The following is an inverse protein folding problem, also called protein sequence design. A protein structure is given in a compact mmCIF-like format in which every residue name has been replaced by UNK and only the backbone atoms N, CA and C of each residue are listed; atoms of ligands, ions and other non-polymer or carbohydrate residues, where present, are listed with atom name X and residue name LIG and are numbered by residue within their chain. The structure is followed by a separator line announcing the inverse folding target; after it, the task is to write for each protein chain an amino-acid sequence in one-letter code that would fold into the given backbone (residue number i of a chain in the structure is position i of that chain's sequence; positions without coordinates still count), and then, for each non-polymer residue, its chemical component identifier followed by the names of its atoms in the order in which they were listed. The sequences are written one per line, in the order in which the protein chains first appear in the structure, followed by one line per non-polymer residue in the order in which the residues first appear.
data_IF_333468762790
#
_entry.id   IF_333468762790
#
_cell.length_a   1.000
_cell.length_b   1.000
_cell.length_c   1.000
_cell.angle_alpha   90.00
_cell.angle_beta   90.00
_cell.angle_gamma   90.00
#
_symmetry.space_group_name_H-M   'P 1'
#
loop_
_entity.id
_entity.type
_entity.pdbx_description
1 polymer ?
#
# COMPACT_ATOMS: atom_id res chain seq x y z
N UNK A 1 -13.62 -4.16 -8.56
CA UNK A 1 -13.77 -3.00 -8.16
C UNK A 1 -12.42 -2.43 -8.29
N UNK A 2 -11.79 -1.06 -8.76
CA UNK A 2 -10.70 -0.74 -8.52
C UNK A 2 -10.93 1.07 -8.10
N UNK A 3 -10.44 0.77 -6.49
CA UNK A 3 -10.59 1.84 -6.29
C UNK A 3 -9.30 3.06 -6.25
N UNK A 4 -9.27 3.93 -6.41
CA UNK A 4 -8.03 4.79 -6.12
C UNK A 4 -9.07 5.37 -4.39
N UNK A 5 -7.51 5.49 -3.64
CA UNK A 5 -7.96 6.10 -2.40
C UNK A 5 -8.04 7.42 -2.61
N UNK A 6 -7.17 8.17 -3.27
CA UNK A 6 -7.05 9.25 -3.78
C UNK A 6 -8.58 9.73 -3.61
N UNK A 7 -9.60 8.95 -4.54
CA UNK A 7 -10.91 9.47 -4.31
C UNK A 7 -11.64 9.16 -3.17
N UNK A 8 -11.31 8.97 -2.14
CA UNK A 8 -12.08 8.63 -1.22
C UNK A 8 -11.69 9.64 0.44
N UNK A 9 -10.27 9.60 -0.32
CA UNK A 9 -9.53 10.66 0.85
C UNK A 9 -8.49 11.52 0.32
N UNK A 10 -8.56 12.91 0.42
CA UNK A 10 -8.08 14.20 -0.41
C UNK A 10 -6.23 13.76 -0.39
N UNK A 11 -5.36 13.59 -0.98
CA UNK A 11 -4.10 13.63 -1.24
C UNK A 11 -3.52 14.17 0.04
N UNK A 12 -3.64 15.62 0.19
CA UNK A 12 -2.82 16.29 0.92
C UNK A 12 -3.00 16.23 2.32
N UNK A 13 -4.48 15.24 2.86
CA UNK A 13 -4.88 14.42 4.29
C UNK A 13 -4.11 13.30 4.84
N UNK A 14 -4.13 12.35 2.84
CA UNK A 14 -3.31 11.26 3.41
C UNK A 14 -1.44 11.61 3.65
N UNK A 15 -1.15 12.25 2.98
CA UNK A 15 0.02 12.57 3.14
C UNK A 15 0.75 13.06 4.64
N UNK A 16 -0.32 13.99 5.54
CA UNK A 16 -0.19 14.37 6.60
C UNK A 16 -0.45 12.99 7.44
N UNK A 17 -1.59 11.88 7.27
CA UNK A 17 -1.80 10.88 7.98
C UNK A 17 -0.58 10.10 8.08
N UNK A 18 0.33 9.75 6.23
CA UNK A 18 1.42 8.97 6.29
C UNK A 18 2.91 9.88 7.05
N UNK A 19 2.77 10.93 7.40
CA UNK A 19 3.88 11.78 8.00
C UNK A 19 3.96 11.15 9.59
N UNK A 20 2.29 11.34 10.48
CA UNK A 20 2.04 11.05 11.45
C UNK A 20 2.22 9.39 11.99
N UNK A 21 1.58 8.63 10.73
CA UNK A 21 2.00 7.32 11.30
C UNK A 21 3.44 6.89 11.22
N UNK A 22 4.31 7.46 10.29
CA UNK A 22 5.78 7.08 10.29
C UNK A 22 6.35 8.12 11.67
N UNK A 23 5.90 9.37 11.94
CA UNK A 23 6.54 9.66 13.60
C UNK A 23 6.61 8.81 14.33
N UNK A 24 5.07 8.49 14.63
CA UNK A 24 5.22 7.42 15.57
C UNK A 24 5.24 5.84 15.85
N UNK A 25 5.91 5.45 14.32
CA UNK A 25 6.42 3.89 14.31
C UNK A 25 7.86 4.69 15.00
N UNK A 26 8.57 5.50 14.32
CA UNK A 26 9.87 5.95 15.01
C UNK A 26 10.29 6.39 16.47
N UNK A 27 9.14 6.85 17.09
CA UNK A 27 8.92 6.90 18.39
C UNK A 27 7.95 6.69 19.40
N UNK A 28 7.83 5.38 19.88
CA UNK A 28 7.11 4.21 20.52
C UNK A 28 6.39 4.90 21.74
N UNK A 29 6.79 6.21 22.24
CA UNK A 29 6.23 7.14 23.31
C UNK A 29 5.25 8.10 22.54
N UNK A 30 5.14 8.28 21.42
CA UNK A 30 3.63 9.04 20.68
C UNK A 30 2.86 8.59 20.19
N UNK A 31 1.99 9.00 20.53
CA UNK A 31 0.49 7.72 20.53
C UNK A 31 -0.55 9.03 19.29
N UNK A 32 -1.27 8.16 18.38
CA UNK A 32 -2.08 8.62 17.49
C UNK A 32 -2.91 8.49 18.12
N UNK A 33 -4.39 9.24 18.49
CA UNK A 33 -5.50 9.13 19.30
C UNK A 33 -6.47 8.78 18.11
N UNK A 34 -6.09 9.05 17.19
CA UNK A 34 -7.53 9.05 15.78
C UNK A 34 -7.06 7.84 15.36
N UNK A 35 -5.75 7.20 15.57
CA UNK A 35 -5.67 5.58 14.73
C UNK A 35 -6.12 4.37 15.42
N UNK A 36 -6.53 4.14 14.32
CA UNK A 36 -7.09 2.84 14.81
C UNK A 36 -6.47 1.58 14.67
N UNK A 37 -6.89 -0.14 15.37
CA UNK A 37 -5.88 -0.81 15.24
C UNK A 37 -5.55 -1.32 14.00
N UNK A 38 -4.26 -0.84 13.02
CA UNK A 38 -3.92 -1.39 11.49
C UNK A 38 -3.09 -2.49 11.44
N UNK A 39 -2.89 -3.18 10.68
CA UNK A 39 -1.56 -4.22 10.44
C UNK A 39 -0.31 -3.01 10.43
N UNK A 40 0.86 -4.09 10.86
CA UNK A 40 2.19 -3.25 10.64
C UNK A 40 2.06 -2.58 9.43
N UNK A 41 1.99 -1.79 8.71
CA UNK A 41 2.00 -1.96 7.12
C UNK A 41 3.48 -1.27 6.79
N UNK A 42 4.26 -0.68 7.81
CA UNK A 42 5.36 0.45 7.24
C UNK A 42 6.68 -0.70 7.64
N UNK A 43 7.54 -0.95 6.73
CA UNK A 43 8.84 -1.68 6.88
C UNK A 43 9.86 -0.45 7.66
N UNK A 44 10.91 -1.29 7.89
CA UNK A 44 11.80 -0.60 9.36
C UNK A 44 12.69 0.04 8.41
N UNK A 45 12.61 -0.02 7.09
CA UNK A 45 13.59 0.80 6.30
C UNK A 45 12.53 1.65 5.16
N UNK A 46 12.81 2.54 4.68
CA UNK A 46 11.75 3.41 3.61
C UNK A 46 12.89 4.68 3.34
N UNK A 47 13.72 4.22 1.94
CA UNK A 47 14.83 5.61 1.44
C UNK A 47 14.06 6.62 1.01
N UNK A 48 12.38 7.02 1.09
CA UNK A 48 12.37 8.03 0.36
C UNK A 48 11.52 9.00 1.34
N UNK A 49 11.26 8.57 2.29
CA UNK A 49 10.73 9.32 3.12
C UNK A 49 11.24 10.06 4.46
N UNK A 50 11.36 11.12 4.50
CA UNK A 50 12.31 11.68 6.04
C UNK A 50 11.16 12.90 6.71
N UNK A 51 10.19 12.36 7.42
CA UNK A 51 9.89 12.98 8.19
C UNK A 51 11.18 13.35 9.39
N UNK A 52 11.64 14.30 9.29
CA UNK A 52 12.94 14.99 10.01
C UNK A 52 12.57 15.44 11.13
N UNK A 53 11.45 16.11 11.12
CA UNK A 53 10.98 16.80 12.32
C UNK A 53 9.70 16.06 12.83
N UNK A 54 8.83 16.68 13.75
CA UNK A 54 7.97 16.13 14.63
C UNK A 54 7.00 16.74 13.33
N UNK A 55 5.89 16.06 13.35
CA UNK A 55 4.48 16.30 12.47
C UNK A 55 3.24 17.27 13.29
N UNK A 56 3.00 18.42 12.88
CA UNK A 56 1.90 19.00 13.43
C UNK A 56 0.75 18.21 13.70
N UNK A 57 -0.02 17.76 14.64
CA UNK A 57 -1.29 17.21 15.00
C UNK A 57 -2.04 17.34 13.71
N UNK A 58 -3.27 16.52 13.77
CA UNK A 58 -4.26 16.47 12.78
C UNK A 58 -5.45 17.82 13.41
N UNK A 59 -5.52 18.44 12.63
CA UNK A 59 -6.68 19.59 13.05
C UNK A 59 -8.09 18.77 13.18
N UNK A 60 -9.04 19.15 14.16
CA UNK A 60 -10.20 18.72 13.79
C UNK A 60 -11.02 18.94 13.40
N UNK A 61 -10.59 19.36 11.93
CA UNK A 61 -11.62 19.22 10.31
C UNK A 61 -11.34 17.99 9.32
N UNK A 62 -9.56 18.01 9.90
CA UNK A 62 -9.12 16.69 9.05
C UNK A 62 -8.82 15.75 10.13
N UNK A 63 -9.40 15.62 11.00
CA UNK A 63 -9.69 13.93 11.81
C UNK A 63 -11.44 13.95 11.35
N UNK A 64 -12.24 14.56 11.51
CA UNK A 64 -13.64 14.34 10.79
C UNK A 64 -13.72 13.96 9.38
N UNK A 65 -12.34 14.42 8.39
CA UNK A 65 -12.59 14.25 6.93
C UNK A 65 -11.79 12.81 6.66
N UNK A 66 -11.03 12.67 7.48
CA UNK A 66 -10.42 11.04 7.85
C UNK A 66 -11.23 10.08 8.43
N UNK A 67 -12.03 10.22 9.34
CA UNK A 67 -13.19 9.62 9.40
C UNK A 67 -14.26 9.53 8.78
N UNK A 68 -14.47 9.97 7.61
CA UNK A 68 -15.26 10.35 6.88
C UNK A 68 -14.81 9.81 5.84
N UNK A 69 -13.63 9.45 5.42
CA UNK A 69 -12.75 8.71 4.44
C UNK A 69 -12.84 7.11 4.59
N UNK A 70 -12.61 7.02 6.00
CA UNK A 70 -12.86 5.75 6.79
C UNK A 70 -14.04 5.00 6.56
N UNK A 71 -14.76 5.66 6.41
CA UNK A 71 -16.72 5.01 6.90
C UNK A 71 -16.93 4.65 5.09
N UNK A 72 -16.43 5.55 4.34
CA UNK A 72 -16.32 5.32 2.93
C UNK A 72 -15.86 4.05 1.83
N UNK A 73 -14.67 4.32 2.55
CA UNK A 73 -13.78 2.69 2.03
C UNK A 73 -14.20 1.79 2.97
N UNK A 74 -15.07 1.71 4.55
CA UNK A 74 -15.55 0.63 4.91
C UNK A 74 -16.97 0.25 4.31
N UNK A 75 -17.40 1.43 3.77
CA UNK A 75 -18.90 1.10 3.04
C UNK A 75 -18.48 0.69 1.45
N UNK A 76 -17.60 0.77 0.96
CA UNK A 76 -17.11 0.32 -0.10
C UNK A 76 -16.23 -1.23 -0.21
N UNK A 77 -15.66 -1.60 0.86
CA UNK A 77 -15.84 -2.52 1.10
C UNK A 77 -16.67 -3.86 1.50
N UNK A 78 -17.70 -3.23 1.90
CA UNK A 78 -19.29 -4.07 2.53
C UNK A 78 -19.80 -4.44 1.47
N UNK A 79 -20.06 -2.96 0.32
CA UNK A 79 -20.63 -3.54 -0.70
C UNK A 79 -20.20 -4.54 -2.07
N UNK A 80 -18.89 -4.27 -1.75
CA UNK A 80 -17.66 -5.13 -2.29
C UNK A 80 -18.09 -6.87 -1.97
N UNK A 81 -17.85 -6.73 -0.70
CA UNK A 81 -18.57 -8.38 -0.16
C UNK A 81 -19.78 -8.56 -0.56
N UNK A 82 -20.26 -8.30 -0.33
CA UNK A 82 -21.93 -8.27 -0.35
C UNK A 82 -22.22 -8.90 -2.20
N UNK A 83 -21.34 -8.54 -3.44
CA UNK A 83 -21.76 -8.25 -4.41
C UNK A 83 -20.77 -9.48 -5.14
N UNK A 84 -20.16 -9.68 -4.00
CA UNK A 84 -18.71 -10.92 -4.99
C UNK A 84 -17.99 -10.24 -6.00
N UNK A 85 -17.51 -9.16 -5.22
CA UNK A 85 -16.31 -8.21 -6.32
C UNK A 85 -15.57 -7.98 -5.55
N UNK A 86 -14.19 -7.95 -5.86
CA UNK A 86 -12.71 -8.29 -5.02
C UNK A 86 -12.87 -6.87 -5.20
N UNK A 87 -11.90 -6.31 -3.95
CA UNK A 87 -11.64 -4.77 -3.50
C UNK A 87 -9.64 -4.83 -4.19
N UNK A 88 -8.88 -3.82 -4.95
CA UNK A 88 -7.75 -4.41 -5.52
C UNK A 88 -7.16 -3.27 -4.84
N UNK A 89 -5.94 -3.99 -4.48
CA UNK A 89 -4.64 -2.54 -3.88
C UNK A 89 -3.33 -2.89 -4.28
N UNK A 90 -3.20 -1.75 -4.47
CA UNK A 90 -1.34 -1.97 -5.32
C UNK A 90 -0.44 -1.73 -3.97
N UNK A 91 0.05 -3.59 -4.41
CA UNK A 91 0.99 -3.58 -2.98
C UNK A 91 1.87 -4.40 -4.07
N UNK A 92 3.18 -5.00 -3.15
CA UNK A 92 4.68 -5.75 -3.71
C UNK A 92 5.18 -6.55 -2.42
N UNK A 93 5.57 -7.48 -2.52
CA UNK A 93 6.31 -8.27 -1.75
C UNK A 93 6.03 -9.12 -0.74
N UNK A 94 6.67 -8.66 0.71
CA UNK A 94 6.21 -9.67 1.90
C UNK A 94 5.18 -8.85 2.25
N UNK A 95 4.54 -7.79 1.70
CA UNK A 95 3.37 -6.75 2.30
C UNK A 95 2.09 -7.50 2.06
N UNK A 96 2.25 -7.82 0.52
CA UNK A 96 1.28 -8.63 0.06
C UNK A 96 0.69 -9.83 0.44
N UNK A 97 1.55 -10.73 0.65
CA UNK A 97 1.59 -12.06 1.88
C UNK A 97 1.19 -12.36 2.51
N UNK A 98 1.33 -10.85 3.79
CA UNK A 98 0.81 -10.42 4.96
C UNK A 98 -0.57 -9.79 4.95
N UNK A 99 -0.64 -9.10 3.83
CA UNK A 99 -2.56 -8.57 3.31
C UNK A 99 -3.12 -9.74 2.89
N UNK A 100 -2.99 -10.26 2.14
CA UNK A 100 -3.83 -11.65 1.75
C UNK A 100 -4.13 -12.48 2.70
N UNK A 101 -3.02 -12.58 3.98
CA UNK A 101 -3.34 -14.02 4.86
C UNK A 101 -4.41 -13.02 5.75
N UNK A 102 -4.32 -11.83 6.20
CA UNK A 102 -4.27 -11.13 6.63
C UNK A 102 -6.43 -10.82 6.32
N UNK A 103 -6.42 -10.77 4.98
CA UNK A 103 -7.97 -10.47 4.52
C UNK A 103 -8.27 -11.67 4.09
N UNK A 104 -7.79 -12.92 4.01
CA UNK A 104 -8.23 -14.52 3.84
C UNK A 104 -9.13 -14.84 5.75
N UNK A 105 -8.20 -13.96 6.54
CA UNK A 105 -8.61 -14.43 7.89
C UNK A 105 -10.10 -13.82 8.29
N UNK A 106 -10.05 -12.76 7.53
CA UNK A 106 -11.29 -11.79 7.56
C UNK A 106 -12.69 -12.37 6.73
N UNK A 107 -12.12 -13.51 5.78
CA UNK A 107 -13.22 -13.65 4.76
C UNK A 107 -13.25 -12.72 3.44
N UNK A 108 -12.45 -11.81 3.23
CA UNK A 108 -12.46 -10.63 2.33
C UNK A 108 -11.81 -11.07 1.09
N UNK A 109 -13.00 -10.72 0.13
CA UNK A 109 -11.79 -11.65 -1.34
C UNK A 109 -10.91 -9.94 -1.82
N UNK A 110 -9.63 -10.28 -1.73
CA UNK A 110 -9.41 -9.37 -1.76
C UNK A 110 -8.46 -9.51 -3.41
N UNK A 111 -8.10 -8.61 -4.19
CA UNK A 111 -7.01 -8.80 -5.37
C UNK A 111 -6.06 -7.64 -5.31
N UNK A 112 -4.96 -8.22 -6.11
CA UNK A 112 -4.30 -7.22 -6.41
C UNK A 112 -3.31 -6.98 -7.91
N UNK A 113 -3.14 -5.29 -7.67
CA UNK A 113 -2.75 -5.13 -9.61
C UNK A 113 -1.04 -5.17 -8.82
N UNK A 114 -0.49 -5.76 -10.05
CA UNK A 114 0.77 -5.62 -10.12
C UNK A 114 1.25 -4.80 -10.92
N UNK A 115 2.24 -3.97 -11.06
CA UNK A 115 3.25 -2.38 -12.07
C UNK A 115 4.83 -3.02 -11.43
N UNK A 116 5.14 -3.00 -12.41
CA UNK A 116 6.94 -3.00 -12.08
C UNK A 116 7.39 -1.64 -11.74
N UNK A 117 6.81 -0.49 -11.22
CA UNK A 117 7.15 1.10 -10.90
C UNK A 117 6.88 2.05 -11.81
N UNK A 118 6.20 2.90 -11.32
CA UNK A 118 6.51 4.25 -12.71
C UNK A 118 7.35 5.33 -12.44
N UNK A 119 8.33 4.96 -11.20
CA UNK A 119 8.86 5.90 -10.35
C UNK A 119 10.01 5.11 -10.26
N UNK A 120 10.65 4.35 -10.83
CA UNK A 120 11.95 3.79 -10.32
C UNK A 120 13.07 4.59 -11.10
N UNK A 121 13.32 5.29 -11.51
CA UNK A 121 14.72 6.36 -12.73
C UNK A 121 14.26 7.57 -11.19
N UNK A 122 13.40 8.50 -10.70
CA UNK A 122 13.04 9.54 -10.27
C UNK A 122 13.46 8.53 -8.52
N UNK A 123 13.00 7.68 -7.85
CA UNK A 123 13.61 7.11 -6.88
C UNK A 123 15.08 6.98 -6.80
N UNK A 124 15.88 6.16 -7.97
CA UNK A 124 17.03 5.83 -7.94
C UNK A 124 17.82 7.30 -8.19
N UNK A 125 17.17 8.38 -8.51
CA UNK A 125 18.18 9.62 -8.47
C UNK A 125 17.84 10.64 -6.76
N UNK A 126 16.64 10.89 -6.32
CA UNK A 126 16.35 10.59 -4.93
C UNK A 126 17.12 10.26 -3.92
N UNK A 127 17.31 8.73 -4.03
CA UNK A 127 17.79 7.95 -3.27
C UNK A 127 19.83 8.57 -3.02
N UNK A 128 20.13 8.63 -4.49
CA UNK A 128 21.85 9.04 -4.58
C UNK A 128 21.92 10.41 -3.85
N UNK A 129 20.61 11.74 -4.28
CA UNK A 129 20.90 12.39 -3.76
C UNK A 129 20.97 12.51 -2.11
N UNK A 130 20.00 11.92 -1.55
CA UNK A 130 20.00 12.19 -0.24
C UNK A 130 21.65 10.32 0.89
N UNK A 131 22.37 10.25 -0.03
CA UNK A 131 22.83 9.09 -0.14
C UNK A 131 22.38 8.19 0.94
N UNK A 132 21.63 7.50 0.52
CA UNK A 132 20.84 6.48 0.87
C UNK A 132 20.69 5.21 -0.05
N UNK A 133 21.22 4.50 0.39
CA UNK A 133 20.60 2.52 -0.48
C UNK A 133 19.46 2.84 -0.83
N UNK A 134 19.26 2.77 -2.53
CA UNK A 134 18.18 2.81 -2.99
C UNK A 134 17.16 1.64 -3.19
N UNK A 135 15.79 2.07 -2.78
CA UNK A 135 14.97 0.46 -2.18
C UNK A 135 14.20 0.45 -3.74
N UNK A 136 15.13 0.31 -5.23
CA UNK A 136 14.63 -0.06 -6.20
C UNK A 136 16.20 -1.23 -6.28
N UNK A 137 15.44 -2.41 -6.90
CA UNK A 137 16.06 -3.17 -7.39
C UNK A 137 17.14 -2.78 -8.50
N UNK A 138 18.39 -3.15 -8.12
CA UNK A 138 19.80 -2.92 -9.15
C UNK A 138 19.75 -2.45 -10.29
N UNK A 139 19.51 -4.19 -10.97
CA UNK A 139 18.82 -4.54 -12.35
C UNK A 139 17.66 -4.23 -12.84
N UNK A 140 17.37 -4.48 -14.35
CA UNK A 140 16.05 -4.22 -14.29
C UNK A 140 15.48 -5.70 -14.62
N UNK A 141 16.42 -6.50 -15.00
CA UNK A 141 16.00 -8.22 -14.68
C UNK A 141 15.61 -8.61 -13.06
N UNK A 142 16.38 -8.04 -12.56
CA UNK A 142 15.90 -8.12 -10.85
C UNK A 142 14.55 -7.92 -10.59
N UNK A 143 13.87 -6.64 -11.01
CA UNK A 143 12.50 -6.05 -10.99
C UNK A 143 11.85 -7.07 -12.19
N UNK A 144 12.72 -8.01 -13.04
CA UNK A 144 11.67 -8.67 -13.65
C UNK A 144 11.02 -9.89 -12.73
N UNK A 145 12.78 -10.62 -12.34
CA UNK A 145 12.40 -11.85 -11.76
C UNK A 145 11.09 -11.35 -10.51
N UNK A 146 11.62 -10.29 -9.74
CA UNK A 146 11.02 -10.24 -8.66
C UNK A 146 9.00 -10.11 -8.82
N UNK A 147 8.84 -9.34 -9.87
CA UNK A 147 7.36 -9.33 -10.49
C UNK A 147 6.91 -10.29 -10.73
N UNK A 148 7.67 -11.11 -11.61
CA UNK A 148 7.31 -12.57 -12.14
C UNK A 148 6.93 -13.45 -10.68
N UNK A 149 7.83 -13.49 -9.55
CA UNK A 149 7.92 -14.10 -8.52
C UNK A 149 6.52 -13.72 -7.76
N UNK A 150 6.03 -12.13 -7.70
CA UNK A 150 4.59 -11.89 -6.67
C UNK A 150 3.48 -12.40 -7.95
N UNK A 151 3.42 -12.40 -9.08
CA UNK A 151 2.57 -13.20 -9.73
C UNK A 151 2.47 -14.54 -9.65
N UNK A 152 3.67 -15.44 -9.59
CA UNK A 152 3.01 -16.26 -9.47
C UNK A 152 2.63 -16.55 -8.15
N UNK A 153 3.33 -15.97 -7.01
CA UNK A 153 2.37 -16.47 -5.79
C UNK A 153 1.05 -16.11 -5.57
N UNK A 154 0.90 -14.95 -6.19
CA UNK A 154 -1.08 -14.67 -6.34
C UNK A 154 -1.92 -15.38 -7.11
N UNK A 155 -1.31 -15.45 -8.83
CA UNK A 155 -1.78 -16.88 -9.31
C UNK A 155 -2.57 -18.00 -8.47
N UNK A 156 -1.13 -18.54 -7.96
CA UNK A 156 -1.50 -19.93 -7.43
C UNK A 156 -2.38 -19.56 -5.54
N UNK A 157 -2.59 -18.60 -5.10
CA UNK A 157 -3.59 -18.00 -4.35
C UNK A 157 -5.26 -18.12 -5.01
N UNK A 158 -5.40 -17.21 -6.19
CA UNK A 158 -6.66 -17.06 -6.77
C UNK A 158 -6.65 -18.19 -7.55
N UNK A 159 -6.11 -18.96 -7.66
CA UNK A 159 -6.50 -20.56 -8.15
C UNK A 159 -7.09 -21.46 -7.20
N UNK A 160 -6.92 -21.18 -5.82
CA UNK A 160 -7.38 -22.12 -4.42
C UNK A 160 -8.27 -21.24 -3.50
N UNK A 161 -8.71 -20.12 -3.92
CA UNK A 161 -9.37 -19.14 -2.98
C UNK A 161 -9.94 -17.94 -3.87
N UNK A 162 -11.13 -17.13 -3.00
CA UNK A 162 -11.75 -15.74 -2.94
C UNK A 162 -10.07 -14.75 -3.34
N UNK A 163 -10.39 -13.96 -4.71
CA UNK A 163 -9.62 -13.02 -4.95
C UNK A 163 -9.61 -12.45 -6.41
N UNK A 164 -8.23 -11.51 -6.63
CA UNK A 164 -8.29 -11.32 -8.13
C UNK A 164 -6.82 -10.78 -8.29
N UNK A 165 -6.54 -10.75 -9.44
CA UNK A 165 -5.01 -10.52 -9.71
C UNK A 165 -5.28 -9.26 -11.38
N UNK A 166 -4.45 -8.35 -11.40
CA UNK A 166 -4.49 -7.60 -12.62
C UNK A 166 -2.37 -7.56 -12.96
N UNK A 167 -2.33 -8.09 -13.86
CA UNK A 167 -0.72 -8.04 -14.29
C UNK A 167 -1.07 -6.78 -15.24
N UNK A 168 -0.58 -5.57 -14.75
CA UNK A 168 -0.38 -4.31 -15.87
C UNK A 168 1.02 -4.34 -15.99
N UNK A 169 1.25 -5.03 -17.07
CA UNK A 169 2.61 -5.22 -18.05
C UNK A 169 2.15 -4.69 -19.29
N UNK A 170 3.49 -3.80 -20.35
CA UNK A 170 3.26 -4.06 -21.60
C UNK A 170 4.55 -4.79 -22.48
N UNK A 171 5.06 -5.54 -21.27
CA UNK A 171 6.41 -6.51 -21.83
C UNK A 171 5.32 -8.05 -22.05
N UNK A 172 5.74 -8.57 -23.26
CA UNK A 172 5.15 -9.60 -24.14
C UNK A 172 5.34 -10.72 -23.42
N UNK A 173 6.27 -10.75 -22.46
CA UNK A 173 7.06 -12.18 -21.74
C UNK A 173 6.56 -11.83 -20.72
N UNK A 174 5.40 -11.61 -20.51
CA UNK A 174 4.97 -11.44 -18.93
C UNK A 174 3.91 -12.17 -18.80
N UNK A 175 3.06 -12.27 -19.93
CA UNK A 175 1.69 -13.18 -20.04
C UNK A 175 1.55 -14.28 -19.87
#
# INVERSE_FOLDING_TARGET
MVVKVTAVCPVYLLRRVSDLLRWEYKNSSFMLLWKQQTLPIFSKNSPFYHTLQQPTPLTAEEEQDLELAHKRLMSICEKSFESNVPVVIDDAGDKMALTKKAADKMGLPLGFKFVRGDYMSSERKLARSLGVESPIHDTIDDAHIFYNGCARYMLNQVSSGPGGIILATHNLDSG
#
